data_IF_060863289937
#
_entry.id   IF_060863289937
#
_cell.length_a   1.000
_cell.length_b   1.000
_cell.length_c   1.000
_cell.angle_alpha   90.00
_cell.angle_beta   90.00
_cell.angle_gamma   90.00
#
_symmetry.space_group_name_H-M   'P 1'
#
loop_
_entity.id
_entity.type
_entity.pdbx_description
1 polymer ?
#
# COMPACT_ATOMS: atom_id res chain seq x y z
N UNK A 1 -11.36 14.99 -2.26
CA UNK A 1 -10.51 13.99 -2.16
C UNK A 1 -10.12 13.63 -3.54
N UNK A 2 -10.00 13.32 -4.81
CA UNK A 2 -9.64 13.68 -5.97
C UNK A 2 -8.31 14.30 -5.93
N UNK A 3 -7.94 15.40 -5.91
CA UNK A 3 -6.92 16.19 -5.64
C UNK A 3 -6.06 16.30 -4.40
N UNK A 4 -6.20 15.33 -3.33
CA UNK A 4 -5.54 15.11 -2.21
C UNK A 4 -4.79 13.71 -2.84
N UNK A 5 -5.48 13.04 -3.22
CA UNK A 5 -4.82 11.97 -4.21
C UNK A 5 -3.83 12.13 -5.25
N UNK A 6 -3.79 13.23 -5.92
CA UNK A 6 -3.27 13.44 -6.79
C UNK A 6 -2.16 14.09 -6.29
N UNK A 7 -2.04 15.26 -5.74
CA UNK A 7 -0.39 15.13 -4.61
C UNK A 7 -0.18 14.75 -3.96
N UNK A 8 -1.10 13.50 -3.83
CA UNK A 8 -0.15 12.62 -2.80
C UNK A 8 0.71 11.43 -4.11
N UNK A 9 -0.16 10.99 -5.05
CA UNK A 9 1.01 10.26 -6.07
C UNK A 9 1.79 11.03 -6.75
N UNK A 10 2.04 11.84 -6.98
CA UNK A 10 3.31 12.82 -7.18
C UNK A 10 4.25 13.40 -6.48
N UNK A 11 4.09 13.41 -5.03
CA UNK A 11 5.24 13.02 -4.50
C UNK A 11 5.02 12.04 -3.51
N UNK A 12 4.44 11.18 -3.30
CA UNK A 12 5.38 9.68 -3.08
C UNK A 12 4.20 8.44 -3.39
N UNK A 13 4.40 8.29 -4.88
CA UNK A 13 3.21 7.10 -4.81
C UNK A 13 3.63 6.04 -4.05
N UNK A 14 4.61 5.18 -2.87
CA UNK A 14 4.54 4.44 -2.47
C UNK A 14 3.18 5.02 -1.22
N UNK A 15 3.49 6.33 -0.25
CA UNK A 15 2.47 6.19 0.58
C UNK A 15 0.33 6.21 -0.26
N UNK A 16 0.24 6.32 -1.02
CA UNK A 16 -0.47 6.03 -2.33
C UNK A 16 -1.08 4.62 -1.83
N UNK A 17 0.04 3.72 -1.99
CA UNK A 17 -0.26 2.27 -1.70
C UNK A 17 -0.61 1.72 -0.10
N UNK A 18 0.82 2.34 0.48
CA UNK A 18 0.15 2.39 1.89
C UNK A 18 -1.30 2.65 3.12
N UNK A 19 -1.43 3.75 2.21
CA UNK A 19 -3.01 4.38 2.48
C UNK A 19 -3.96 3.56 1.83
N UNK A 20 -4.29 2.88 0.62
CA UNK A 20 -4.67 2.30 0.43
C UNK A 20 -5.00 0.69 1.26
N UNK A 21 -3.67 0.29 1.30
CA UNK A 21 -3.24 -0.70 2.19
C UNK A 21 -4.75 -0.71 3.66
N UNK A 22 -3.98 0.38 4.43
CA UNK A 22 -4.46 0.27 5.92
C UNK A 22 -6.14 0.88 5.51
N UNK A 23 -6.68 1.43 4.64
CA UNK A 23 -7.68 1.91 4.51
C UNK A 23 -8.78 0.44 4.22
N UNK A 24 -8.28 -0.16 3.14
CA UNK A 24 -8.86 -1.85 3.20
C UNK A 24 -9.13 -2.40 3.84
N UNK A 25 -7.70 -3.05 4.79
CA UNK A 25 -7.75 -2.98 5.88
C UNK A 25 -9.26 -2.48 7.53
N UNK A 26 -8.98 -1.36 7.07
CA UNK A 26 -10.42 -0.82 7.83
C UNK A 26 -11.63 -0.87 7.57
N UNK A 27 -11.54 -1.17 6.36
CA UNK A 27 -12.89 -1.49 5.98
C UNK A 27 -13.60 -2.85 6.54
N UNK A 28 -12.49 -3.63 5.70
CA UNK A 28 -13.29 -5.13 6.23
C UNK A 28 -13.42 -4.80 7.68
N UNK A 29 -12.48 -4.62 8.50
CA UNK A 29 -12.71 -4.85 9.96
C UNK A 29 -13.87 -4.28 10.31
N UNK A 30 -14.51 -3.41 10.05
CA UNK A 30 -15.86 -2.25 9.67
C UNK A 30 -16.84 -2.94 9.43
N UNK A 31 -16.68 -4.09 8.30
CA UNK A 31 -17.87 -4.58 7.52
C UNK A 31 -17.95 -6.06 7.77
N UNK A 32 -17.15 -6.71 8.84
CA UNK A 32 -17.52 -8.09 9.54
C UNK A 32 -18.77 -8.51 9.01
N UNK A 33 -19.23 -9.17 8.75
CA UNK A 33 -20.67 -9.88 8.46
C UNK A 33 -21.21 -8.75 7.47
N UNK A 34 -21.36 -7.74 7.65
CA UNK A 34 -22.21 -6.90 6.58
C UNK A 34 -21.89 -6.69 4.80
N UNK A 35 -22.54 -6.52 4.23
CA UNK A 35 -22.54 -6.28 2.75
C UNK A 35 -21.84 -5.15 2.45
N UNK A 36 -20.67 -5.16 1.55
CA UNK A 36 -20.03 -3.63 1.29
C UNK A 36 -20.51 -3.51 0.28
N UNK A 37 -21.25 -2.08 0.31
CA UNK A 37 -21.93 -0.95 -0.88
C UNK A 37 -20.92 -0.71 -1.79
N UNK A 38 -21.39 -0.99 -2.95
CA UNK A 38 -20.68 -0.17 -4.23
C UNK A 38 -21.28 1.15 -4.09
N UNK A 39 -20.05 2.41 -4.86
CA UNK A 39 -21.32 3.39 -4.85
C UNK A 39 -21.71 3.78 -6.49
N UNK A 40 -21.95 3.00 -7.57
CA UNK A 40 -22.24 3.45 -8.66
C UNK A 40 -23.00 2.15 -9.02
N UNK A 41 -23.08 0.66 -8.51
CA UNK A 41 -23.53 -0.33 -8.85
C UNK A 41 -24.86 -0.78 -7.64
N UNK A 42 -25.64 -1.22 -7.83
CA UNK A 42 -27.20 -1.20 -6.97
C UNK A 42 -26.56 -2.72 -6.67
N UNK A 43 -25.48 -3.60 -6.07
CA UNK A 43 -25.30 -4.70 -5.49
C UNK A 43 -24.01 -4.49 -4.97
N UNK A 44 -23.84 -5.20 -3.75
CA UNK A 44 -22.67 -4.97 -2.83
C UNK A 44 -21.86 -5.96 -3.46
N UNK A 45 -19.91 -6.07 -2.99
CA UNK A 45 -19.57 -6.84 -3.09
C UNK A 45 -20.16 -8.32 -2.92
N UNK A 46 -19.70 -9.21 -3.53
CA UNK A 46 -20.06 -10.69 -3.46
C UNK A 46 -18.99 -11.47 -2.63
N UNK A 47 -19.01 -12.54 -2.17
CA UNK A 47 -17.92 -13.39 -1.53
C UNK A 47 -16.81 -13.49 -2.12
N UNK A 48 -17.13 -13.89 -3.23
CA UNK A 48 -15.81 -14.34 -3.97
C UNK A 48 -14.74 -12.76 -4.13
N UNK A 49 -15.46 -11.83 -4.43
CA UNK A 49 -14.34 -10.78 -4.48
C UNK A 49 -14.39 -10.26 -3.41
N UNK A 50 -14.64 -10.29 -2.23
CA UNK A 50 -13.82 -10.26 -0.98
C UNK A 50 -13.28 -11.17 -0.84
N UNK A 51 -13.32 -12.21 -0.98
CA UNK A 51 -12.32 -13.62 -0.81
C UNK A 51 -11.11 -13.10 -1.62
N UNK A 52 -11.05 -13.20 -2.92
CA UNK A 52 -9.92 -12.14 -3.71
C UNK A 52 -9.08 -11.15 -3.18
N UNK A 53 -10.40 -10.05 -2.53
CA UNK A 53 -9.69 -8.96 -2.18
C UNK A 53 -8.38 -9.57 -0.81
N UNK A 54 -9.21 -10.54 0.06
CA UNK A 54 -8.35 -10.67 1.26
C UNK A 54 -6.82 -11.94 0.84
N UNK A 55 -7.36 -12.93 0.11
CA UNK A 55 -6.66 -13.40 0.37
C UNK A 55 -5.51 -13.79 -1.51
N UNK A 56 -5.48 -12.41 -2.13
CA UNK A 56 -4.74 -12.10 -3.18
C UNK A 56 -4.21 -10.20 -3.23
N UNK A 57 -5.40 -10.06 -3.29
CA UNK A 57 -4.53 -8.53 -3.12
C UNK A 57 -4.19 -8.15 -2.04
N UNK A 58 -4.09 -8.50 -0.73
CA UNK A 58 -4.11 -7.54 0.20
C UNK A 58 -2.49 -8.28 0.52
N UNK A 59 -2.08 -9.89 0.29
CA UNK A 59 -0.79 -9.93 0.44
C UNK A 59 0.17 -9.77 -0.52
N UNK A 60 -0.27 -9.39 -1.80
CA UNK A 60 0.47 -9.03 -2.68
C UNK A 60 0.96 -7.36 -2.13
N UNK A 61 0.02 -6.78 -1.78
CA UNK A 61 0.02 -5.17 -1.03
C UNK A 61 1.20 -5.19 0.09
N UNK A 62 0.68 -6.14 0.52
CA UNK A 62 2.27 -6.42 2.23
C UNK A 62 3.22 -6.71 1.54
N UNK A 63 3.44 -7.70 0.44
CA UNK A 63 5.04 -8.05 0.00
C UNK A 63 5.34 -7.07 -0.88
N UNK A 64 4.83 -6.24 -1.76
CA UNK A 64 5.50 -5.21 -2.74
C UNK A 64 5.64 -4.30 -1.16
N UNK A 65 5.15 -4.00 -0.03
CA UNK A 65 5.45 -2.84 0.67
C UNK A 65 6.95 -3.52 1.54
N UNK A 66 7.04 -4.80 2.00
CA UNK A 66 8.27 -4.96 2.18
C UNK A 66 9.17 -4.70 1.35
N UNK A 67 9.10 -5.39 -0.11
CA UNK A 67 10.04 -5.15 -0.91
C UNK A 67 10.73 -4.00 -1.53
N UNK A 68 9.72 -2.88 -1.14
CA UNK A 68 10.00 -1.61 -1.02
C UNK A 68 10.99 -0.67 -0.22
N UNK A 69 10.61 -1.26 1.05
CA UNK A 69 11.29 -1.33 2.11
C UNK A 69 12.80 -1.82 2.44
N UNK A 70 12.89 -3.03 1.95
CA UNK A 70 14.36 -3.53 1.47
C UNK A 70 15.57 -2.91 0.87
N UNK A 71 14.35 -2.49 -0.35
CA UNK A 71 15.17 -1.58 -1.34
C UNK A 71 16.05 -0.55 -0.97
N UNK A 72 15.01 0.56 0.00
CA UNK A 72 15.38 1.70 0.70
C UNK A 72 16.31 1.49 1.86
N UNK A 73 16.50 0.72 2.44
CA UNK A 73 17.22 0.21 3.40
C UNK A 73 18.92 -0.22 2.45
N UNK A 74 18.63 -0.92 1.74
CA UNK A 74 19.72 -1.09 0.79
C UNK A 74 20.52 -0.12 0.19
N UNK A 75 19.32 1.19 -0.46
CA UNK A 75 20.00 2.22 -0.66
C UNK A 75 20.66 3.01 0.30
N UNK A 76 20.14 3.37 1.17
CA UNK A 76 20.71 3.91 2.70
C UNK A 76 22.49 3.17 2.59
N UNK A 77 22.12 2.27 3.32
CA UNK A 77 23.42 1.30 3.71
C UNK A 77 24.44 1.24 2.06
N UNK A 78 24.35 1.56 1.08
CA UNK A 78 25.14 2.02 0.83
C UNK A 78 25.78 3.03 0.07
N UNK A 79 24.60 3.98 0.49
CA UNK A 79 25.16 5.76 0.56
C UNK A 79 26.00 5.84 1.88
N UNK A 80 25.75 4.94 2.61
CA UNK A 80 26.57 5.41 4.33
C UNK A 80 28.07 4.88 4.32
N UNK A 81 28.20 3.94 3.35
CA UNK A 81 29.42 3.62 2.97
C UNK A 81 29.98 3.74 1.83
N UNK A 82 29.78 4.74 0.75
CA UNK A 82 30.26 5.53 0.11
C UNK A 82 30.64 6.83 0.71
N UNK A 83 29.94 7.64 1.61
CA UNK A 83 30.71 9.01 2.46
C UNK A 83 31.88 8.19 3.20
N UNK A 84 31.50 6.86 4.39
CA UNK A 84 32.57 6.30 4.68
C UNK A 84 34.17 6.75 3.94
N UNK A 85 34.09 5.46 2.53
CA UNK A 85 35.02 5.99 1.68
C UNK A 85 35.81 7.13 1.44
N UNK A 86 35.02 8.19 1.17
CA UNK A 86 34.98 9.41 0.64
C UNK A 86 35.71 10.01 2.32
N UNK A 87 35.82 10.19 3.23
CA UNK A 87 36.17 10.63 4.34
C UNK A 87 37.54 9.93 4.95
N UNK A 88 37.79 8.83 4.42
CA UNK A 88 38.77 7.78 4.04
C UNK A 88 39.83 8.25 3.49
N UNK A 89 39.74 9.08 2.55
CA UNK A 89 40.43 9.23 1.24
C UNK A 89 41.15 10.87 1.44
#
# INVERSE_FOLDING_TARGET
>A
MAYALDSLSRQDPLAVVQSCHSTLLGLLRRQQGRPIKRLWIDHPYGEEELALLEEELLPAMEQFLVRVGEIDAAIEAAADRASEISSAA
#
